data_IF_828728182094
#
_entry.id   IF_828728182094
#
_cell.length_a   1.000
_cell.length_b   1.000
_cell.length_c   1.000
_cell.angle_alpha   90.00
_cell.angle_beta   90.00
_cell.angle_gamma   90.00
#
_symmetry.space_group_name_H-M   'P 1'
#
loop_
_entity.id
_entity.type
_entity.pdbx_description
1 polymer ?
#
# COMPACT_ATOMS: atom_id res chain seq x y z
N UNK A 1 -55.51 -35.08 42.14
CA UNK A 1 -55.94 -35.51 40.72
C UNK A 1 -54.97 -34.35 40.53
N UNK A 2 -53.74 -35.17 40.56
CA UNK A 2 -53.01 -35.46 39.29
C UNK A 2 -52.94 -34.14 38.15
N UNK A 3 -51.42 -33.20 38.04
CA UNK A 3 -51.16 -32.48 37.64
C UNK A 3 -49.36 -33.00 36.55
N UNK A 4 -49.28 -33.69 35.66
CA UNK A 4 -48.56 -34.09 34.94
C UNK A 4 -47.42 -32.88 34.59
N UNK A 5 -46.29 -32.60 35.39
CA UNK A 5 -45.15 -32.08 34.83
C UNK A 5 -44.37 -32.67 33.65
N UNK A 6 -44.33 -31.89 32.68
CA UNK A 6 -43.47 -32.33 31.14
C UNK A 6 -42.48 -31.51 31.63
N UNK A 7 -41.35 -32.25 31.16
CA UNK A 7 -39.70 -32.03 31.88
C UNK A 7 -39.26 -31.09 30.71
N UNK A 8 -39.02 -29.65 30.66
CA UNK A 8 -37.84 -29.61 29.68
C UNK A 8 -36.58 -30.17 29.56
N UNK A 9 -37.17 -30.59 27.46
CA UNK A 9 -35.35 -31.63 26.91
C UNK A 9 -34.81 -30.32 26.84
N UNK A 10 -33.52 -30.59 27.55
CA UNK A 10 -32.17 -29.89 27.57
C UNK A 10 -31.85 -30.57 25.92
N UNK A 11 -31.90 -29.56 25.02
CA UNK A 11 -31.39 -29.49 24.02
C UNK A 11 -29.30 -29.28 24.18
N UNK A 12 -29.11 -30.24 23.87
CA UNK A 12 -27.97 -30.53 23.77
C UNK A 12 -27.03 -29.44 22.93
N UNK A 13 -26.31 -28.62 23.10
CA UNK A 13 -25.82 -27.92 21.86
C UNK A 13 -24.45 -28.53 21.04
N UNK A 14 -24.40 -28.79 20.29
CA UNK A 14 -23.70 -30.17 19.38
C UNK A 14 -21.89 -29.79 19.84
N UNK A 15 -21.39 -30.53 20.05
CA UNK A 15 -20.05 -30.37 20.68
C UNK A 15 -19.49 -29.74 19.34
N UNK A 16 -18.59 -28.53 19.92
CA UNK A 16 -17.38 -27.91 18.83
C UNK A 16 -16.64 -28.95 17.94
N UNK A 17 -16.71 -29.28 16.61
CA UNK A 17 -16.15 -29.82 16.05
C UNK A 17 -14.78 -29.00 15.79
N UNK A 18 -13.50 -29.12 16.65
CA UNK A 18 -12.33 -28.24 16.54
C UNK A 18 -11.22 -28.79 15.43
N UNK A 19 -11.65 -30.26 14.88
CA UNK A 19 -10.84 -31.01 14.15
C UNK A 19 -9.72 -29.65 13.09
N UNK A 20 -10.11 -28.62 12.83
CA UNK A 20 -9.39 -27.69 11.93
C UNK A 20 -8.24 -26.74 13.25
N UNK A 21 -8.04 -27.05 14.64
CA UNK A 21 -7.40 -26.43 15.18
C UNK A 21 -6.61 -27.69 16.02
N UNK A 22 -7.36 -28.73 16.45
CA UNK A 22 -6.32 -29.62 17.14
C UNK A 22 -6.58 -31.17 16.48
N UNK A 23 -7.01 -31.41 15.28
CA UNK A 23 -7.42 -32.79 14.74
C UNK A 23 -8.38 -33.75 15.36
N UNK A 24 -9.32 -32.77 16.41
CA UNK A 24 -9.51 -33.86 16.80
C UNK A 24 -11.27 -33.77 16.66
N UNK A 25 -12.06 -35.22 16.61
CA UNK A 25 -13.07 -35.48 15.88
C UNK A 25 -12.97 -35.98 14.40
N UNK A 26 -14.30 -36.08 14.18
CA UNK A 26 -14.45 -36.82 12.49
C UNK A 26 -14.13 -35.76 11.68
N UNK A 27 -12.96 -35.80 10.53
CA UNK A 27 -13.13 -34.55 9.69
C UNK A 27 -13.98 -34.86 8.40
N UNK A 28 -14.58 -33.11 8.01
CA UNK A 28 -15.43 -33.40 7.21
C UNK A 28 -15.02 -34.14 5.86
N UNK A 29 -15.29 -34.46 4.93
CA UNK A 29 -15.23 -34.65 3.31
C UNK A 29 -14.38 -34.12 3.05
N UNK A 30 -14.64 -32.58 3.06
CA UNK A 30 -14.13 -31.61 2.17
C UNK A 30 -13.41 -31.04 2.51
N UNK A 31 -12.99 -31.04 4.25
CA UNK A 31 -12.14 -31.00 4.63
C UNK A 31 -10.89 -32.12 3.79
N UNK A 32 -11.18 -33.23 4.29
CA UNK A 32 -10.12 -34.15 3.67
C UNK A 32 -9.80 -34.51 2.01
N UNK A 33 -10.85 -34.03 1.33
CA UNK A 33 -10.26 -33.43 0.20
C UNK A 33 -9.49 -32.13 0.09
N UNK A 34 -9.52 -31.36 0.74
CA UNK A 34 -8.28 -30.15 0.78
C UNK A 34 -7.29 -30.58 1.47
N UNK A 35 -6.60 -31.53 2.65
CA UNK A 35 -6.10 -31.72 3.64
C UNK A 35 -5.30 -32.79 2.22
N UNK A 36 -5.43 -33.98 1.31
CA UNK A 36 -5.36 -34.51 0.24
C UNK A 36 -4.44 -33.27 -0.86
N UNK A 37 -5.21 -32.49 -1.27
CA UNK A 37 -4.35 -31.76 -2.08
C UNK A 37 -3.54 -31.18 -2.00
N UNK A 38 -3.46 -30.17 -0.40
CA UNK A 38 -2.53 -29.54 0.19
C UNK A 38 -1.54 -30.33 0.82
N UNK A 39 -1.67 -31.92 0.94
CA UNK A 39 -0.30 -33.10 1.21
C UNK A 39 0.66 -33.46 0.22
N UNK A 40 0.58 -32.09 -1.07
CA UNK A 40 1.28 -32.62 -2.12
C UNK A 40 2.39 -31.34 -1.93
N UNK A 41 2.43 -30.75 -1.14
CA UNK A 41 3.05 -29.23 -0.83
C UNK A 41 3.59 -29.04 0.47
N UNK A 42 3.88 -30.18 0.87
CA UNK A 42 3.96 -30.61 2.50
C UNK A 42 5.48 -30.79 2.33
N UNK A 43 6.33 -30.07 2.76
CA UNK A 43 7.65 -30.41 2.82
C UNK A 43 8.45 -31.30 3.59
N UNK A 44 8.70 -32.56 2.75
CA UNK A 44 9.48 -33.64 3.40
C UNK A 44 10.97 -34.14 3.42
N UNK A 45 11.61 -32.70 3.22
CA UNK A 45 13.05 -32.52 3.22
C UNK A 45 13.64 -32.33 4.51
N UNK A 46 14.32 -33.95 5.06
CA UNK A 46 15.08 -33.81 5.59
C UNK A 46 15.89 -32.79 6.61
N UNK A 47 15.59 -32.25 7.74
CA UNK A 47 15.93 -31.45 8.22
C UNK A 47 17.71 -31.73 8.15
N UNK A 48 18.38 -30.57 7.72
CA UNK A 48 20.03 -30.54 6.92
C UNK A 48 20.97 -30.89 8.81
N UNK A 49 21.26 -31.85 8.96
CA UNK A 49 22.38 -31.92 10.00
C UNK A 49 23.30 -31.20 10.08
N UNK A 50 23.37 -30.35 10.80
CA UNK A 50 24.57 -28.81 11.10
C UNK A 50 25.59 -29.81 11.43
N UNK A 51 26.68 -29.62 10.71
CA UNK A 51 28.43 -30.16 11.18
C UNK A 51 28.52 -29.38 12.59
N UNK A 52 28.67 -30.30 13.40
CA UNK A 52 29.65 -30.42 14.82
C UNK A 52 30.54 -29.35 14.67
N UNK A 53 30.61 -28.44 15.26
CA UNK A 53 32.10 -27.66 15.56
C UNK A 53 33.10 -28.03 16.98
N UNK A 54 33.90 -29.06 15.81
CA UNK A 54 34.95 -29.94 16.64
C UNK A 54 35.69 -28.21 16.88
N UNK A 55 35.86 -28.64 18.47
CA UNK A 55 36.83 -28.05 19.32
C UNK A 55 38.20 -27.39 18.78
N UNK A 56 38.82 -26.03 18.36
CA UNK A 56 39.95 -25.80 17.94
C UNK A 56 41.09 -26.59 18.65
N UNK A 57 42.11 -27.91 18.29
CA UNK A 57 43.17 -28.48 18.83
C UNK A 57 44.14 -26.86 18.81
N UNK A 58 44.48 -26.96 20.09
CA UNK A 58 45.59 -26.13 20.58
C UNK A 58 46.58 -26.56 20.22
N UNK A 59 47.63 -26.27 19.31
CA UNK A 59 48.19 -26.50 18.43
C UNK A 59 49.53 -26.20 19.42
N UNK A 60 50.50 -26.89 19.94
CA UNK A 60 51.80 -27.19 21.24
C UNK A 60 52.51 -26.61 19.96
N UNK A 61 53.49 -25.59 20.61
CA UNK A 61 54.27 -25.17 19.96
C UNK A 61 55.64 -26.32 20.52
N UNK A 62 56.08 -26.91 19.49
CA UNK A 62 57.27 -27.64 18.84
C UNK A 62 58.62 -27.33 18.73
N UNK A 63 59.62 -26.76 19.41
CA UNK A 63 61.17 -26.36 19.32
C UNK A 63 61.94 -26.68 18.52
N UNK A 64 61.84 -26.70 16.88
CA UNK A 64 62.71 -27.33 16.03
C UNK A 64 63.77 -25.85 15.79
N UNK A 65 64.71 -26.35 16.65
CA UNK A 65 66.57 -24.84 16.17
C UNK A 65 66.48 -25.83 14.57
N UNK A 66 67.14 -24.83 13.79
CA UNK A 66 68.22 -24.76 12.49
C UNK A 66 68.45 -25.84 12.02
N UNK A 67 67.90 -25.85 10.57
CA UNK A 67 68.66 -26.50 9.50
C UNK A 67 67.51 -26.05 8.34
N UNK A 68 67.36 -24.94 7.63
CA UNK A 68 66.79 -24.38 6.53
C UNK A 68 66.76 -23.22 6.16
N UNK A 69 67.75 -23.34 5.29
CA UNK A 69 68.25 -22.09 4.77
C UNK A 69 67.82 -21.90 2.93
N UNK A 70 67.35 -23.14 2.71
CA UNK A 70 66.91 -23.27 1.53
C UNK A 70 65.42 -23.27 0.89
N UNK A 71 65.02 -23.90 2.58
CA UNK A 71 63.19 -23.84 2.27
C UNK A 71 62.31 -22.04 2.67
N UNK A 72 63.15 -21.44 2.75
CA UNK A 72 62.56 -19.95 3.06
C UNK A 72 62.46 -19.35 2.39
N UNK A 73 63.65 -19.07 0.96
CA UNK A 73 63.46 -18.27 -0.38
C UNK A 73 62.19 -19.23 -0.95
N UNK A 74 61.79 -20.65 -1.10
CA UNK A 74 60.99 -21.03 -1.71
C UNK A 74 59.67 -20.73 -1.05
N UNK A 75 59.39 -20.83 0.29
CA UNK A 75 58.17 -20.64 1.19
C UNK A 75 57.80 -18.64 0.67
N UNK A 76 59.00 -17.84 0.38
CA UNK A 76 58.80 -16.35 0.02
C UNK A 76 58.56 -16.59 -1.12
N UNK A 77 58.69 -17.33 -2.01
CA UNK A 77 58.19 -17.27 -3.39
C UNK A 77 57.08 -17.57 -3.48
N UNK A 78 56.54 -18.62 -3.28
CA UNK A 78 55.21 -19.17 -3.25
C UNK A 78 54.46 -18.12 -2.57
N UNK A 79 54.79 -17.33 -1.12
CA UNK A 79 53.70 -16.42 -0.57
C UNK A 79 53.61 -14.92 -1.15
N UNK A 80 54.51 -14.64 -2.85
CA UNK A 80 54.95 -13.69 -3.33
C UNK A 80 53.98 -13.89 -4.36
N UNK A 81 53.94 -15.19 -4.74
CA UNK A 81 52.76 -15.71 -6.15
C UNK A 81 51.84 -15.71 -5.48
N UNK A 82 51.16 -16.16 -4.48
CA UNK A 82 49.81 -16.35 -4.01
C UNK A 82 49.40 -14.89 -3.66
N UNK A 83 50.68 -13.53 -3.32
CA UNK A 83 49.87 -12.05 -3.08
C UNK A 83 49.88 -11.99 -4.43
N UNK A 84 50.65 -12.27 -5.16
CA UNK A 84 50.69 -11.36 -6.61
C UNK A 84 49.25 -12.37 -7.54
N UNK A 85 48.79 -13.33 -7.06
CA UNK A 85 47.55 -13.94 -7.46
C UNK A 85 46.33 -13.36 -6.84
N UNK A 86 46.45 -13.23 -5.43
CA UNK A 86 45.68 -12.40 -4.74
C UNK A 86 45.15 -10.87 -5.25
N UNK A 87 46.33 -10.29 -5.29
CA UNK A 87 45.96 -8.71 -5.72
C UNK A 87 45.83 -8.95 -7.55
N UNK A 88 46.38 -9.49 -8.19
CA UNK A 88 45.83 -9.89 -9.67
C UNK A 88 44.74 -10.42 -10.28
N UNK A 89 43.88 -11.54 -9.15
CA UNK A 89 42.54 -12.00 -9.07
C UNK A 89 41.72 -11.08 -8.14
N UNK A 90 42.31 -9.63 -7.33
CA UNK A 90 41.79 -8.84 -6.88
C UNK A 90 40.50 -9.04 -6.91
N UNK A 91 39.60 -9.75 -5.77
CA UNK A 91 38.14 -9.01 -5.94
C UNK A 91 37.41 -8.16 -6.72
N UNK A 92 36.90 -8.45 -8.01
CA UNK A 92 36.44 -7.58 -8.58
C UNK A 92 34.98 -7.18 -7.57
N UNK A 93 35.50 -5.71 -7.26
CA UNK A 93 34.59 -5.07 -5.77
C UNK A 93 33.08 -5.50 -6.61
N UNK A 94 32.59 -6.96 -5.53
CA UNK A 94 31.42 -6.85 -6.02
C UNK A 94 30.97 -5.88 -6.01
N UNK A 95 29.76 -4.97 -6.61
CA UNK A 95 29.60 -3.91 -6.93
C UNK A 95 28.17 -4.07 -5.73
N UNK A 96 28.60 -2.91 -4.61
CA UNK A 96 27.59 -2.42 -3.40
C UNK A 96 26.87 -2.34 -4.15
N UNK A 97 25.92 -3.12 -4.38
CA UNK A 97 24.52 -3.12 -5.27
C UNK A 97 23.55 -1.79 -4.37
N UNK A 98 23.56 -0.73 -5.61
CA UNK A 98 23.28 0.46 -4.69
C UNK A 98 22.39 0.30 -4.15
N UNK A 99 21.33 0.65 -2.69
CA UNK A 99 20.52 0.37 -2.65
C UNK A 99 19.22 0.75 -3.20
N UNK A 100 18.09 0.67 -3.92
CA UNK A 100 17.63 0.88 -4.80
C UNK A 100 16.62 -0.08 -5.16
N UNK A 101 15.46 0.16 -5.56
CA UNK A 101 14.11 -0.54 -6.60
C UNK A 101 14.56 -1.06 -7.20
N UNK A 102 14.72 -2.57 -8.12
CA UNK A 102 14.72 -3.53 -9.41
C UNK A 102 13.40 -2.49 -10.09
N UNK A 103 13.97 -2.47 -11.44
CA UNK A 103 13.56 -1.61 -12.80
C UNK A 103 13.77 -2.30 -13.95
N UNK A 104 12.63 -3.11 -14.08
CA UNK A 104 12.82 -4.22 -15.41
C UNK A 104 12.24 -2.95 -16.43
N UNK A 105 12.64 -3.42 -17.70
CA UNK A 105 11.99 -2.58 -18.99
C UNK A 105 10.72 -3.58 -19.31
N UNK A 106 9.17 -3.15 -19.96
CA UNK A 106 8.11 -3.96 -20.33
C UNK A 106 8.23 -3.19 -21.60
N UNK A 107 8.81 -2.18 -22.12
CA UNK A 107 8.55 -1.74 -23.59
C UNK A 107 9.26 -0.59 -23.94
N UNK A 108 9.53 -0.47 -24.84
CA UNK A 108 10.77 1.09 -25.32
C UNK A 108 11.96 1.14 -25.05
N UNK A 109 12.36 2.42 -24.24
CA UNK A 109 13.83 2.47 -23.38
C UNK A 109 14.10 3.40 -22.75
N UNK A 110 12.99 2.89 -21.35
CA UNK A 110 12.70 4.09 -19.77
C UNK A 110 14.13 4.17 -19.91
N UNK A 111 14.52 5.36 -19.14
CA UNK A 111 15.21 6.46 -18.62
C UNK A 111 15.87 6.34 -16.95
N UNK A 112 16.51 5.73 -16.46
CA UNK A 112 16.96 6.29 -15.28
C UNK A 112 18.08 7.41 -14.84
N UNK A 113 17.77 8.63 -14.53
CA UNK A 113 18.49 9.46 -15.57
C UNK A 113 19.11 9.53 -16.70
N UNK A 114 20.50 9.88 -17.06
CA UNK A 114 20.98 9.66 -18.43
C UNK A 114 20.97 8.67 -18.82
N UNK A 115 20.92 7.11 -18.33
CA UNK A 115 20.96 5.93 -18.33
C UNK A 115 19.70 5.24 -18.73
N UNK A 116 19.78 4.28 -19.91
CA UNK A 116 18.89 3.70 -20.42
C UNK A 116 18.73 2.28 -19.59
N UNK A 117 17.19 1.69 -19.74
CA UNK A 117 17.15 0.43 -19.25
C UNK A 117 17.03 -0.22 -20.32
N UNK A 118 18.13 -0.69 -20.84
CA UNK A 118 17.89 -1.73 -21.89
C UNK A 118 18.38 -3.21 -21.43
N UNK A 119 18.32 -4.42 -22.33
CA UNK A 119 17.95 -5.58 -22.13
C UNK A 119 16.93 -6.30 -21.25
N UNK A 120 17.46 -8.09 -20.92
CA UNK A 120 17.28 -8.16 -20.03
C UNK A 120 17.57 -8.18 -18.54
N UNK A 121 18.46 -7.59 -18.04
CA UNK A 121 18.80 -6.77 -17.07
C UNK A 121 18.15 -6.19 -16.17
N UNK A 122 18.06 -6.30 -14.49
CA UNK A 122 17.60 -5.33 -14.21
C UNK A 122 18.03 -4.01 -13.78
N UNK A 123 17.74 -3.03 -13.57
CA UNK A 123 18.72 -1.61 -13.70
C UNK A 123 18.01 -1.19 -12.12
N UNK A 124 18.87 -0.41 -11.15
CA UNK A 124 18.58 -0.29 -10.20
C UNK A 124 17.64 1.23 -9.94
N UNK A 125 16.79 1.75 -9.37
CA UNK A 125 16.30 3.15 -9.06
C UNK A 125 16.90 3.22 -7.47
N UNK A 126 18.17 4.30 -7.54
CA UNK A 126 18.27 4.66 -6.21
C UNK A 126 17.49 6.01 -5.77
N UNK A 127 17.40 5.80 -4.51
CA UNK A 127 16.76 7.26 -3.61
C UNK A 127 17.18 8.70 -4.13
N UNK A 128 16.41 9.12 -4.54
CA UNK A 128 16.83 10.80 -5.15
C UNK A 128 16.68 10.75 -7.00
N UNK A 129 16.95 9.69 -7.80
CA UNK A 129 16.58 9.36 -8.90
C UNK A 129 15.44 9.15 -9.57
N UNK A 130 15.52 10.05 -10.81
CA UNK A 130 14.62 9.70 -11.76
C UNK A 130 13.87 8.98 -12.61
N UNK A 131 12.85 7.67 -12.37
CA UNK A 131 12.48 7.18 -13.83
C UNK A 131 11.61 7.86 -14.56
N UNK A 132 11.88 8.19 -16.26
CA UNK A 132 11.12 8.57 -17.49
C UNK A 132 10.97 7.32 -18.25
N UNK A 133 9.31 7.47 -18.89
CA UNK A 133 8.95 6.76 -19.80
C UNK A 133 8.97 7.60 -21.04
N UNK A 134 9.14 7.07 -22.39
CA UNK A 134 8.41 8.10 -23.28
C UNK A 134 7.27 7.36 -23.77
N UNK A 135 6.43 7.83 -25.17
CA UNK A 135 5.60 7.39 -25.51
C UNK A 135 5.26 6.05 -26.15
N UNK A 136 6.20 5.19 -25.91
CA UNK A 136 6.69 4.18 -26.68
C UNK A 136 7.23 3.05 -25.45
N UNK A 137 7.81 3.57 -24.03
CA UNK A 137 8.30 2.78 -22.98
C UNK A 137 7.45 2.95 -21.51
N UNK A 138 8.02 1.80 -21.67
CA UNK A 138 6.93 1.26 -20.01
C UNK A 138 8.12 0.20 -19.11
N UNK A 139 8.04 0.80 -17.63
CA UNK A 139 8.47 0.10 -16.45
C UNK A 139 7.80 -0.92 -15.84
N UNK A 140 8.47 -1.82 -15.29
CA UNK A 140 8.34 -2.43 -14.30
C UNK A 140 9.27 -2.15 -12.77
N UNK A 141 8.91 -1.54 -11.54
CA UNK A 141 9.16 -1.38 -10.20
C UNK A 141 9.02 -2.46 -9.64
N UNK A 142 10.22 -2.94 -8.96
CA UNK A 142 9.59 -3.98 -7.84
C UNK A 142 10.48 -3.52 -6.81
N UNK A 143 9.84 -3.49 -5.89
CA UNK A 143 10.40 -3.09 -4.24
C UNK A 143 10.06 -4.38 -3.53
N UNK A 144 10.77 -5.18 -2.91
CA UNK A 144 11.11 -6.84 -2.58
C UNK A 144 9.63 -6.98 -2.00
N UNK A 145 9.98 -6.43 -0.44
CA UNK A 145 9.00 -6.41 0.21
C UNK A 145 7.51 -5.50 0.23
N UNK A 146 7.70 -4.63 -0.63
CA UNK A 146 6.34 -3.86 -0.44
C UNK A 146 5.68 -3.54 -1.92
N UNK A 147 5.86 -4.08 -2.87
CA UNK A 147 4.99 -4.03 -3.77
C UNK A 147 5.79 -4.03 -5.34
N UNK A 148 4.38 -4.03 -6.05
CA UNK A 148 5.25 -4.00 -7.68
C UNK A 148 4.44 -2.48 -8.29
N UNK A 149 5.23 -1.70 -8.76
CA UNK A 149 4.65 -0.53 -9.93
C UNK A 149 4.74 -0.78 -11.63
N UNK A 150 3.90 -0.24 -12.24
CA UNK A 150 4.05 -0.78 -13.70
C UNK A 150 3.60 0.99 -14.09
N UNK A 151 4.50 1.54 -14.71
CA UNK A 151 4.95 3.06 -15.19
C UNK A 151 4.59 2.97 -17.01
N UNK A 152 3.59 3.81 -17.14
CA UNK A 152 2.91 3.88 -18.46
C UNK A 152 3.71 4.48 -19.58
N UNK A 153 3.89 4.79 -20.28
CA UNK A 153 3.89 5.78 -21.32
C UNK A 153 4.19 7.43 -20.39
N UNK A 154 4.74 8.20 -20.98
CA UNK A 154 4.91 9.45 -21.00
C UNK A 154 4.73 10.22 -19.30
N UNK A 155 5.59 9.04 -18.79
CA UNK A 155 5.74 9.22 -16.96
C UNK A 155 6.71 9.21 -16.42
N UNK A 156 6.80 10.64 -15.24
CA UNK A 156 8.18 10.54 -14.84
C UNK A 156 7.39 10.47 -13.12
N UNK A 157 8.68 9.64 -12.45
CA UNK A 157 8.62 9.45 -11.29
C UNK A 157 9.87 9.16 -10.79
N UNK A 158 9.56 9.38 -9.28
CA UNK A 158 11.16 9.82 -8.53
C UNK A 158 10.81 8.83 -6.43
N UNK A 159 12.00 8.38 -6.80
CA UNK A 159 11.88 7.44 -5.54
C UNK A 159 12.84 8.40 -4.31
N UNK A 160 11.64 8.97 -3.61
CA UNK A 160 11.98 9.53 -2.46
C UNK A 160 12.77 9.17 -1.30
N UNK A 161 11.75 7.85 -0.59
CA UNK A 161 12.23 7.19 0.37
C UNK A 161 12.33 5.72 0.02
N UNK A 162 13.02 5.45 0.71
CA UNK A 162 13.25 3.26 0.97
C UNK A 162 13.66 2.73 2.19
N UNK A 163 12.84 2.14 2.76
CA UNK A 163 12.93 1.99 4.31
C UNK A 163 11.84 0.94 4.34
N UNK A 164 12.27 0.10 5.52
CA UNK A 164 11.22 -1.02 6.37
C UNK A 164 10.02 -0.52 6.29
N UNK A 165 9.72 0.59 7.03
CA UNK A 165 8.76 1.20 7.34
C UNK A 165 8.61 2.46 6.49
N UNK A 166 8.92 2.52 5.73
CA UNK A 166 8.03 3.76 4.64
C UNK A 166 8.93 3.71 3.42
N UNK A 167 7.97 3.37 2.51
CA UNK A 167 8.88 3.68 0.94
C UNK A 167 7.87 4.36 0.80
N UNK A 168 8.04 5.59 -0.14
CA UNK A 168 7.97 7.02 -0.66
C UNK A 168 8.38 7.54 -2.60
N UNK A 169 7.74 7.64 -3.12
CA UNK A 169 7.89 8.06 -4.57
C UNK A 169 7.11 9.23 -4.75
N UNK A 170 7.36 9.82 -5.42
CA UNK A 170 7.01 11.13 -6.00
C UNK A 170 6.33 10.93 -7.54
N UNK A 171 5.38 10.95 -8.06
CA UNK A 171 4.82 10.86 -9.87
C UNK A 171 4.53 12.19 -9.90
N UNK A 172 5.67 12.73 -10.97
CA UNK A 172 5.09 14.57 -11.14
C UNK A 172 4.43 14.58 -12.51
N UNK A 173 4.40 13.45 -13.18
CA UNK A 173 3.25 13.26 -14.32
C UNK A 173 2.98 11.89 -14.80
N UNK A 174 2.16 11.40 -15.38
CA UNK A 174 1.91 10.14 -16.16
C UNK A 174 0.87 9.41 -15.35
N UNK A 175 0.79 7.83 -15.35
CA UNK A 175 0.41 6.98 -14.94
C UNK A 175 0.97 5.84 -14.72
N UNK A 176 0.38 5.37 -13.20
CA UNK A 176 1.18 4.22 -12.74
C UNK A 176 0.26 3.22 -12.01
N UNK A 177 0.47 1.85 -12.28
CA UNK A 177 -0.36 1.16 -11.84
C UNK A 177 0.18 0.44 -10.98
N UNK A 178 -0.42 0.01 -9.65
CA UNK A 178 0.02 -0.14 -8.20
C UNK A 178 -0.59 -1.07 -7.38
N UNK A 179 0.57 -1.60 -7.34
CA UNK A 179 -0.03 -3.34 -6.28
C UNK A 179 0.72 -3.51 -5.30
N UNK A 180 0.03 -3.19 -3.94
CA UNK A 180 1.13 -3.29 -2.71
C UNK A 180 0.64 -4.12 -1.84
N UNK A 181 1.42 -4.82 -1.37
CA UNK A 181 1.51 -6.17 -0.37
C UNK A 181 1.80 -5.90 0.98
N UNK A 182 2.91 -4.64 1.35
CA UNK A 182 3.24 -4.27 2.29
C UNK A 182 2.14 -3.69 3.77
N UNK A 183 2.33 -3.97 4.73
CA UNK A 183 1.09 -3.27 5.80
C UNK A 183 0.71 -1.67 5.22
N UNK A 184 -0.66 -1.49 5.97
CA UNK A 184 -1.00 -0.13 5.39
C UNK A 184 -0.34 0.80 6.05
N UNK A 185 -0.16 2.20 4.98
CA UNK A 185 0.81 2.95 5.46
C UNK A 185 1.65 3.23 5.50
N UNK A 186 2.44 2.09 5.02
CA UNK A 186 4.12 2.25 4.49
C UNK A 186 4.37 2.23 2.91
N UNK A 187 3.36 2.65 2.48
CA UNK A 187 3.81 3.02 0.83
C UNK A 187 2.88 4.80 0.88
N UNK A 188 3.85 5.19 0.06
CA UNK A 188 3.07 6.66 -0.28
C UNK A 188 3.36 7.06 -1.30
N UNK A 189 2.40 7.71 -2.52
CA UNK A 189 3.07 8.58 -3.10
C UNK A 189 2.62 9.72 -3.12
N UNK A 190 3.59 10.84 -3.42
CA UNK A 190 3.20 12.31 -3.64
C UNK A 190 2.99 12.64 -5.13
N UNK A 191 1.99 13.54 -5.48
CA UNK A 191 1.52 14.52 -6.42
C UNK A 191 1.48 15.97 -5.98
N UNK A 192 1.67 16.30 -7.49
CA UNK A 192 1.42 17.85 -7.37
C UNK A 192 -0.13 18.18 -6.75
N UNK A 193 -0.85 17.25 -6.73
CA UNK A 193 -2.36 17.62 -6.03
C UNK A 193 -2.73 16.89 -4.67
N UNK A 194 -2.14 15.85 -4.73
CA UNK A 194 -2.44 15.16 -3.48
C UNK A 194 -1.29 14.54 -3.05
N UNK A 195 -1.08 13.76 -1.64
CA UNK A 195 -0.38 12.77 -0.80
C UNK A 195 -1.55 11.56 -1.21
N UNK A 196 -0.67 10.83 -1.77
CA UNK A 196 -1.87 9.49 -1.83
C UNK A 196 -0.90 8.37 -0.45
N UNK A 197 -1.94 7.70 0.53
CA UNK A 197 -1.45 6.79 1.19
C UNK A 197 -2.13 5.29 0.54
N UNK A 198 -1.25 4.06 0.15
CA UNK A 198 -1.73 2.82 0.54
C UNK A 198 -1.65 2.12 1.94
N UNK A 199 -3.12 1.89 1.64
CA UNK A 199 -3.79 0.87 2.84
C UNK A 199 -4.09 -0.33 2.55
N UNK A 200 -3.11 -0.84 1.79
CA UNK A 200 -3.37 -2.37 0.94
C UNK A 200 -4.38 -2.46 0.09
N UNK A 201 -3.78 -2.52 -1.16
CA UNK A 201 -4.56 -1.79 -2.24
C UNK A 201 -3.73 -2.13 -3.78
N UNK A 202 -4.71 -2.02 -4.62
CA UNK A 202 -4.34 -2.24 -5.90
C UNK A 202 -5.11 -0.87 -6.57
N UNK A 203 -4.29 -0.03 -7.40
CA UNK A 203 -4.97 1.21 -7.83
C UNK A 203 -4.19 1.46 -9.33
N UNK A 204 -4.94 2.57 -9.83
CA UNK A 204 -4.29 3.12 -10.83
C UNK A 204 -3.97 4.49 -10.40
N UNK A 205 -3.05 5.13 -10.76
CA UNK A 205 -3.04 6.74 -10.55
C UNK A 205 -2.30 7.49 -12.19
N UNK A 206 -3.40 8.46 -12.41
CA UNK A 206 -2.83 9.58 -13.62
C UNK A 206 -2.53 10.97 -12.38
N UNK A 207 -1.41 11.50 -13.30
CA UNK A 207 -1.78 13.12 -13.08
C UNK A 207 -1.18 13.26 -14.50
N UNK A 208 -1.70 14.51 -15.42
CA UNK A 208 -1.86 15.02 -16.20
C UNK A 208 -0.05 16.38 -15.94
N UNK A 209 -0.43 17.20 -17.33
CA UNK A 209 0.23 17.95 -17.29
C UNK A 209 0.53 18.98 -16.50
N UNK A 210 -0.74 19.45 -16.47
CA UNK A 210 -0.83 20.64 -15.09
C UNK A 210 -1.03 20.01 -13.74
N UNK A 211 -0.77 19.29 -13.44
CA UNK A 211 -0.47 18.27 -12.03
C UNK A 211 -1.89 18.05 -11.63
N UNK A 212 -2.77 18.18 -12.21
CA UNK A 212 -4.46 17.51 -11.77
C UNK A 212 -4.55 15.74 -11.83
N UNK A 213 -4.83 15.17 -11.00
CA UNK A 213 -4.63 13.68 -10.66
C UNK A 213 -6.51 13.45 -10.57
N UNK A 214 -6.21 11.84 -10.68
CA UNK A 214 -7.16 10.68 -10.87
C UNK A 214 -6.85 9.11 -10.30
N UNK A 215 -7.20 9.14 -9.11
CA UNK A 215 -7.26 8.10 -8.68
C UNK A 215 -8.50 6.49 -8.80
N UNK A 216 -7.76 5.71 -9.46
CA UNK A 216 -8.99 4.22 -9.19
C UNK A 216 -8.76 3.02 -8.80
N UNK A 217 -9.13 2.91 -7.49
CA UNK A 217 -8.98 1.77 -6.71
C UNK A 217 -9.71 0.40 -7.11
N UNK A 218 -8.90 -0.51 -7.45
CA UNK A 218 -9.12 -1.64 -7.64
C UNK A 218 -9.51 -2.69 -6.57
N UNK A 219 -8.56 -2.85 -5.96
CA UNK A 219 -8.94 -3.51 -4.60
C UNK A 219 -8.59 -2.74 -3.46
N UNK A 220 -9.06 -3.40 -2.18
CA UNK A 220 -8.98 -2.24 -1.23
C UNK A 220 -9.13 -0.93 -1.08
N UNK A 221 -8.36 0.07 -0.38
CA UNK A 221 -8.55 1.43 -0.40
C UNK A 221 -7.33 1.93 -0.07
N UNK A 222 -7.42 3.36 -0.61
CA UNK A 222 -6.11 4.35 -0.66
C UNK A 222 -7.03 5.46 0.09
N UNK A 223 -6.48 5.86 0.90
CA UNK A 223 -6.31 7.45 1.26
C UNK A 223 -5.87 8.82 0.74
N UNK A 224 -6.17 9.63 0.38
CA UNK A 224 -5.64 10.75 0.18
C UNK A 224 -5.50 12.01 0.84
N UNK A 225 -4.83 12.44 1.11
CA UNK A 225 -4.46 13.76 1.83
C UNK A 225 -3.58 15.14 1.35
N UNK A 226 -4.49 16.12 1.85
CA UNK A 226 -3.93 17.25 1.65
C UNK A 226 -4.56 18.41 2.19
N UNK A 227 -3.76 19.54 2.47
CA UNK A 227 -4.18 20.79 3.83
C UNK A 227 -5.49 20.26 4.29
N UNK A 228 -5.31 19.21 5.31
CA UNK A 228 -6.47 19.19 6.34
C UNK A 228 -7.65 18.46 5.24
N UNK A 229 -7.53 18.59 4.14
CA UNK A 229 -8.60 17.79 3.17
C UNK A 229 -8.32 15.96 3.26
N UNK A 230 -9.27 14.80 3.49
CA UNK A 230 -9.42 13.70 3.49
C UNK A 230 -10.25 12.81 2.62
N UNK A 231 -9.74 12.14 1.90
CA UNK A 231 -10.58 11.68 0.49
C UNK A 231 -10.08 9.74 1.06
N UNK A 232 -11.09 8.75 1.39
CA UNK A 232 -11.21 7.90 1.37
C UNK A 232 -11.91 6.87 0.08
N UNK A 233 -11.01 6.47 -0.63
CA UNK A 233 -11.58 5.65 -2.04
C UNK A 233 -11.32 3.99 -1.74
N UNK A 234 -12.87 3.64 -1.63
CA UNK A 234 -12.34 1.93 -1.40
C UNK A 234 -12.37 1.34 -2.89
N UNK A 235 -12.38 0.32 -2.93
CA UNK A 235 -12.57 -0.58 -4.30
C UNK A 235 -14.07 -0.26 -5.14
N UNK A 236 -13.75 0.02 -6.58
CA UNK A 236 -14.37 0.42 -7.44
C UNK A 236 -14.83 1.94 -7.33
N UNK A 237 -14.38 2.58 -6.39
CA UNK A 237 -14.59 4.00 -6.31
C UNK A 237 -13.23 4.87 -6.90
N UNK A 238 -13.24 5.77 -7.36
CA UNK A 238 -12.52 6.87 -7.83
C UNK A 238 -12.58 8.40 -7.18
N UNK A 239 -11.41 9.29 -6.69
CA UNK A 239 -11.25 10.42 -6.50
C UNK A 239 -10.46 11.19 -7.79
N UNK A 240 -10.91 12.51 -8.16
CA UNK A 240 -10.04 13.34 -9.01
C UNK A 240 -9.19 14.38 -7.41
N UNK A 241 -8.18 14.83 -8.15
CA UNK A 241 -7.29 15.49 -7.84
C UNK A 241 -7.07 17.26 -8.48
N UNK A 242 -6.86 18.23 -7.42
CA UNK A 242 -6.60 19.18 -8.40
C UNK A 242 -4.83 19.96 -7.62
N UNK A 243 -4.32 20.88 -8.46
CA UNK A 243 -3.03 21.43 -7.23
C UNK A 243 -4.08 22.57 -6.79
N UNK A 244 -3.14 22.73 -5.85
CA UNK A 244 -4.00 23.69 -4.84
C UNK A 244 -4.95 23.88 -4.23
N UNK A 245 -6.23 23.20 -4.82
CA UNK A 245 -7.71 22.91 -3.93
C UNK A 245 -7.02 20.89 -3.61
N UNK A 246 -6.18 20.24 -4.17
CA UNK A 246 -6.51 19.21 -3.46
C UNK A 246 -7.51 17.84 -3.98
N UNK A 247 -7.86 17.13 -3.20
CA UNK A 247 -8.30 16.05 -3.40
C UNK A 247 -9.63 16.20 -3.58
N UNK A 248 -10.38 16.09 -4.53
CA UNK A 248 -11.90 15.86 -4.57
C UNK A 248 -12.44 14.96 -3.62
N UNK A 249 -14.00 14.68 -3.64
CA UNK A 249 -14.43 14.09 -3.01
C UNK A 249 -14.77 12.51 -4.10
N UNK A 250 -14.47 12.19 -3.47
CA UNK A 250 -14.55 10.16 -3.59
C UNK A 250 -16.12 9.80 -4.26
N UNK A 251 -16.11 8.72 -5.41
CA UNK A 251 -17.09 8.60 -6.29
C UNK A 251 -17.04 7.24 -6.30
N UNK A 252 -18.24 6.30 -6.32
CA UNK A 252 -17.92 4.84 -7.39
C UNK A 252 -18.16 5.36 -8.91
N UNK A 253 -17.44 4.55 -9.66
CA UNK A 253 -17.54 4.78 -10.85
C UNK A 253 -18.79 4.45 -12.08
N UNK A 254 -19.51 3.80 -11.29
CA UNK A 254 -20.99 3.44 -11.46
C UNK A 254 -21.98 4.50 -11.51
N UNK A 255 -21.37 5.64 -10.70
CA UNK A 255 -22.66 6.98 -10.72
C UNK A 255 -23.03 7.36 -11.89
N UNK A 256 -24.68 7.77 -11.82
CA UNK A 256 -24.73 8.85 -12.82
C UNK A 256 -23.81 9.72 -13.39
N UNK A 257 -23.69 9.94 -14.76
CA UNK A 257 -23.26 11.23 -15.47
C UNK A 257 -23.72 12.36 -14.61
N UNK A 258 -24.60 12.44 -14.81
CA UNK A 258 -25.04 13.84 -13.70
C UNK A 258 -24.92 13.82 -12.23
N UNK A 259 -24.45 12.85 -11.70
CA UNK A 259 -23.81 13.16 -10.26
C UNK A 259 -22.89 13.29 -10.28
N UNK A 260 -22.05 12.91 -10.87
CA UNK A 260 -20.29 13.06 -11.31
C UNK A 260 -20.06 14.35 -12.12
N UNK A 261 -20.76 14.85 -12.82
CA UNK A 261 -20.86 15.91 -13.62
C UNK A 261 -21.51 17.60 -12.04
N UNK A 262 -22.25 17.18 -11.56
CA UNK A 262 -22.29 18.24 -10.12
C UNK A 262 -21.38 18.30 -9.58
N UNK A 263 -20.63 16.55 -8.90
CA UNK A 263 -19.55 16.55 -7.86
C UNK A 263 -18.50 17.47 -8.11
N UNK A 264 -18.16 17.03 -9.83
CA UNK A 264 -17.09 17.78 -10.53
C UNK A 264 -17.01 19.25 -10.45
N UNK A 265 -18.15 19.82 -10.39
CA UNK A 265 -18.32 21.56 -10.01
C UNK A 265 -17.98 22.04 -8.97
N UNK A 266 -18.76 20.89 -7.92
CA UNK A 266 -19.22 21.53 -6.51
C UNK A 266 -17.42 21.33 -6.20
N UNK A 267 -16.79 20.65 -6.56
CA UNK A 267 -15.22 20.25 -5.89
C UNK A 267 -14.37 21.34 -6.30
N UNK A 268 -14.34 21.36 -7.28
CA UNK A 268 -13.28 22.44 -8.60
C UNK A 268 -13.72 23.53 -9.15
N UNK A 269 -14.80 23.79 -8.95
CA UNK A 269 -15.15 24.83 -10.06
C UNK A 269 -15.56 26.07 -8.99
N UNK A 270 -15.01 27.35 -9.84
CA UNK A 270 -15.33 28.78 -9.12
C UNK A 270 -16.39 29.65 -9.24
N UNK A 271 -17.67 28.56 -8.04
CA UNK A 271 -18.87 28.49 -8.13
C UNK A 271 -19.71 29.42 -7.27
N UNK A 272 -20.70 30.11 -7.72
CA UNK A 272 -21.31 31.20 -6.34
C UNK A 272 -22.20 30.09 -5.82
N UNK A 273 -22.65 31.09 -4.40
CA UNK A 273 -23.11 30.25 -3.33
C UNK A 273 -24.29 29.21 -3.74
N UNK A 274 -24.95 30.05 -5.08
CA UNK A 274 -26.57 29.31 -5.41
C UNK A 274 -26.17 27.93 -6.30
N UNK A 275 -25.07 28.10 -6.95
CA UNK A 275 -24.57 27.62 -8.03
C UNK A 275 -23.93 26.03 -7.09
N UNK A 276 -23.49 26.04 -6.01
CA UNK A 276 -22.66 25.31 -5.01
C UNK A 276 -24.02 24.25 -4.70
N UNK A 277 -25.05 24.95 -4.26
CA UNK A 277 -26.66 24.56 -3.88
C UNK A 277 -27.00 23.68 -4.68
N UNK A 278 -27.17 24.41 -5.51
CA UNK A 278 -27.93 23.49 -7.25
C UNK A 278 -27.29 22.31 -6.90
N UNK A 279 -25.75 22.49 -7.46
CA UNK A 279 -25.31 21.07 -7.78
C UNK A 279 -25.81 20.30 -6.50
N UNK A 280 -25.21 20.45 -5.18
CA UNK A 280 -25.47 19.78 -3.86
C UNK A 280 -27.01 19.30 -4.21
N UNK A 281 -27.71 20.41 -4.92
CA UNK A 281 -29.23 19.73 -4.97
C UNK A 281 -29.49 18.40 -5.77
N UNK A 282 -28.86 18.26 -7.22
CA UNK A 282 -29.01 17.74 -8.15
C UNK A 282 -27.97 16.40 -7.43
N UNK A 283 -27.16 16.43 -6.97
CA UNK A 283 -26.35 15.41 -6.22
C UNK A 283 -27.21 14.78 -5.40
N UNK A 284 -27.99 15.03 -4.30
CA UNK A 284 -28.99 14.65 -3.12
C UNK A 284 -29.97 14.13 -3.92
N UNK A 285 -31.07 14.46 -4.85
CA UNK A 285 -31.83 14.13 -5.79
C UNK A 285 -31.23 12.91 -6.46
N UNK A 286 -30.15 12.72 -7.21
CA UNK A 286 -29.45 11.38 -7.81
C UNK A 286 -29.07 10.54 -7.21
N UNK A 287 -28.54 10.63 -5.72
CA UNK A 287 -27.85 9.76 -4.69
C UNK A 287 -28.57 8.54 -4.77
N UNK A 288 -27.85 6.86 -4.88
CA UNK A 288 -28.43 5.89 -4.84
C UNK A 288 -27.38 5.79 -2.91
N UNK A 289 -27.98 4.08 -2.77
CA UNK A 289 -27.52 3.66 -1.33
C UNK A 289 -25.87 3.24 -1.56
N UNK A 290 -25.53 3.37 -2.92
CA UNK A 290 -23.94 3.08 -2.93
C UNK A 290 -23.28 4.18 -2.78
N UNK A 291 -23.71 5.40 -3.23
CA UNK A 291 -23.71 7.02 -3.17
C UNK A 291 -23.13 7.22 -1.83
N UNK A 292 -23.70 6.74 -0.76
CA UNK A 292 -23.16 6.70 0.76
C UNK A 292 -21.51 7.07 0.83
N UNK A 293 -20.71 6.42 0.48
CA UNK A 293 -19.62 7.37 0.31
C UNK A 293 -19.52 8.48 -0.19
N UNK A 294 -20.11 9.64 -1.26
CA UNK A 294 -19.59 10.32 -1.64
C UNK A 294 -20.55 11.84 -0.55
N UNK A 295 -21.66 11.20 0.07
CA UNK A 295 -22.38 12.00 0.62
C UNK A 295 -21.57 12.12 2.11
N UNK A 296 -21.24 10.90 2.80
CA UNK A 296 -19.89 10.88 3.99
C UNK A 296 -19.30 11.74 4.01
N UNK A 297 -18.36 12.04 2.26
CA UNK A 297 -17.56 12.98 2.47
C UNK A 297 -17.99 14.13 2.71
N UNK A 298 -19.33 14.65 1.72
CA UNK A 298 -19.75 15.90 1.26
C UNK A 298 -20.01 17.13 2.83
N UNK A 299 -20.05 15.94 4.51
CA UNK A 299 -20.39 16.20 5.24
C UNK A 299 -19.12 17.19 5.78
N UNK A 300 -18.32 16.74 5.44
CA UNK A 300 -17.19 17.80 5.90
C UNK A 300 -16.87 18.79 5.21
N UNK A 301 -17.50 19.03 3.62
CA UNK A 301 -16.96 19.48 2.69
C UNK A 301 -17.57 20.94 2.59
N UNK A 302 -19.34 20.73 2.50
CA UNK A 302 -20.57 21.95 2.90
C UNK A 302 -20.57 22.49 4.09
N UNK A 303 -21.02 23.48 3.71
CA UNK A 303 -21.62 24.52 4.95
C UNK A 303 -22.51 24.29 6.19
N UNK A 304 -22.68 24.61 7.54
CA UNK A 304 -23.55 23.97 8.58
C UNK A 304 -24.52 24.40 7.85
N UNK A 305 -24.87 24.94 7.29
CA UNK A 305 -26.79 24.69 6.30
C UNK A 305 -26.70 23.61 5.56
N UNK A 306 -26.45 23.59 4.19
CA UNK A 306 -26.64 22.38 3.82
C UNK A 306 -26.17 21.47 4.65
N UNK A 307 -25.28 20.97 5.02
CA UNK A 307 -24.95 20.04 5.86
C UNK A 307 -26.03 19.09 6.49
N UNK A 308 -27.46 19.75 6.96
CA UNK A 308 -28.43 18.96 7.02
C UNK A 308 -28.95 18.52 6.25
N UNK A 309 -28.98 18.74 5.16
CA UNK A 309 -29.43 18.53 3.69
C UNK A 309 -29.04 16.36 3.30
N UNK A 310 -27.47 17.14 3.72
CA UNK A 310 -26.16 15.71 3.50
C UNK A 310 -26.84 14.74 4.56
N UNK A 311 -26.39 14.91 5.51
CA UNK A 311 -27.11 14.71 6.66
C UNK A 311 -28.13 13.53 6.56
N UNK A 312 -29.92 14.31 6.08
CA UNK A 312 -31.13 13.89 5.98
C UNK A 312 -31.14 13.02 4.90
N UNK A 313 -30.17 13.20 3.75
CA UNK A 313 -30.48 12.04 2.62
C UNK A 313 -29.75 10.78 2.76
N UNK A 314 -27.96 11.31 3.35
CA UNK A 314 -27.24 10.05 4.15
C UNK A 314 -28.01 9.22 4.81
N UNK A 315 -28.34 9.34 5.44
CA UNK A 315 -29.26 8.71 6.83
C UNK A 315 -30.88 7.84 5.89
N UNK A 316 -31.57 8.57 4.85
CA UNK A 316 -32.43 8.08 4.65
C UNK A 316 -31.90 6.51 3.53
N UNK A 317 -30.64 6.67 3.02
CA UNK A 317 -29.84 6.19 2.37
C UNK A 317 -29.29 4.46 3.01
N UNK A 318 -28.55 4.88 4.12
CA UNK A 318 -27.77 4.34 4.73
C UNK A 318 -28.13 4.84 6.60
N UNK A 319 -28.91 4.48 7.57
CA UNK A 319 -29.24 4.80 8.59
C UNK A 319 -27.85 4.55 9.48
N UNK A 320 -27.47 5.21 10.06
CA UNK A 320 -26.25 5.85 11.04
C UNK A 320 -26.50 4.34 12.33
N UNK A 321 -25.62 4.31 12.63
CA UNK A 321 -25.39 3.31 14.51
C UNK A 321 -26.13 4.41 15.07
N UNK A 322 -26.92 3.69 16.33
CA UNK A 322 -27.67 4.31 17.46
C UNK A 322 -27.03 4.94 18.57
N UNK A 323 -25.72 5.04 18.34
CA UNK A 323 -24.70 5.70 19.39
C UNK A 323 -24.77 7.02 18.33
N UNK A 324 -25.05 7.34 16.85
CA UNK A 324 -24.50 8.16 16.22
C UNK A 324 -25.38 9.06 16.06
N UNK A 325 -25.49 10.52 16.69
CA UNK A 325 -26.60 11.43 16.78
C UNK A 325 -26.17 12.48 15.83
N UNK A 326 -27.63 13.03 15.29
CA UNK A 326 -27.62 14.08 14.54
C UNK A 326 -26.79 15.48 14.73
N UNK A 327 -27.07 15.94 16.16
CA UNK A 327 -26.04 16.80 16.28
C UNK A 327 -24.58 16.92 16.51
N UNK A 328 -23.90 15.87 16.77
CA UNK A 328 -22.67 15.12 16.57
C UNK A 328 -21.93 15.33 15.33
N UNK A 329 -22.77 14.80 14.28
CA UNK A 329 -22.58 14.82 12.75
C UNK A 329 -22.56 16.07 12.03
N UNK A 330 -23.56 16.99 12.55
CA UNK A 330 -23.94 18.34 12.29
C UNK A 330 -22.42 18.97 12.44
N UNK A 331 -22.22 18.83 14.20
CA UNK A 331 -20.54 19.63 14.58
C UNK A 331 -19.29 18.95 14.05
N UNK A 332 -19.33 18.15 13.34
CA UNK A 332 -18.50 16.93 12.78
C UNK A 332 -17.34 16.13 13.65
N UNK A 333 -18.46 15.74 14.85
CA UNK A 333 -17.69 15.08 15.64
C UNK A 333 -17.04 13.65 15.17
N UNK A 334 -15.91 13.60 14.97
CA UNK A 334 -14.99 12.49 14.27
C UNK A 334 -15.27 11.39 15.06
N UNK A 335 -15.32 10.95 16.06
CA UNK A 335 -15.93 9.62 16.95
C UNK A 335 -16.70 8.91 16.30
N UNK A 336 -17.68 10.07 15.98
CA UNK A 336 -19.26 9.52 15.22
C UNK A 336 -19.41 9.40 13.98
N UNK A 337 -18.61 10.69 13.35
CA UNK A 337 -18.31 9.88 11.64
C UNK A 337 -17.27 8.56 11.57
N UNK A 338 -16.50 8.41 12.29
CA UNK A 338 -15.94 7.10 12.26
C UNK A 338 -16.92 6.07 12.57
N UNK A 339 -17.29 6.06 13.46
CA UNK A 339 -18.40 5.25 13.36
C UNK A 339 -19.55 4.62 12.39
N UNK A 340 -20.01 5.68 11.86
CA UNK A 340 -20.85 5.95 10.86
C UNK A 340 -20.01 5.00 9.67
N UNK A 341 -18.74 6.14 9.25
CA UNK A 341 -17.66 5.25 8.10
C UNK A 341 -18.05 3.24 8.29
N UNK A 342 -17.78 3.10 9.40
CA UNK A 342 -17.95 1.63 9.44
C UNK A 342 -18.77 0.65 9.42
N UNK A 343 -20.41 1.48 9.49
CA UNK A 343 -21.10 0.75 9.10
C UNK A 343 -21.46 0.87 7.94
N UNK A 344 -21.03 1.65 7.48
CA UNK A 344 -21.07 2.17 5.67
C UNK A 344 -20.65 0.66 4.87
N UNK A 345 -19.72 -0.06 5.61
CA UNK A 345 -19.02 -1.24 4.90
C UNK A 345 -17.98 -0.98 3.86
N UNK A 346 -17.58 0.22 3.77
CA UNK A 346 -16.22 0.25 2.76
C UNK A 346 -15.14 -0.05 3.37
N UNK A 347 -14.76 -0.45 5.02
CA UNK A 347 -13.51 -0.81 5.46
C UNK A 347 -13.41 0.07 6.90
N UNK A 348 -12.71 -0.65 7.62
CA UNK A 348 -11.94 0.09 9.35
C UNK A 348 -11.42 1.08 8.70
N UNK A 349 -11.97 2.23 9.48
CA UNK A 349 -11.15 3.73 9.02
C UNK A 349 -10.17 3.48 10.42
N UNK A 350 -10.21 2.93 11.43
CA UNK A 350 -9.33 3.05 12.29
C UNK A 350 -8.02 2.89 11.78
N UNK A 351 -7.76 2.07 10.91
CA UNK A 351 -6.21 1.90 10.17
C UNK A 351 -5.82 3.14 10.01
N UNK A 352 -6.52 4.11 8.96
CA UNK A 352 -6.10 5.44 8.75
C UNK A 352 -6.04 6.25 9.77
N UNK A 353 -6.68 6.10 10.86
CA UNK A 353 -6.54 7.12 12.44
C UNK A 353 -5.02 6.69 13.12
N UNK A 354 -4.89 4.77 13.06
CA UNK A 354 -3.40 4.79 13.61
C UNK A 354 -2.54 5.21 12.64
N UNK A 355 -2.52 5.39 11.48
CA UNK A 355 -1.46 5.65 10.60
C UNK A 355 -1.16 6.89 10.57
N UNK A 356 -2.86 7.92 10.82
CA UNK A 356 -2.18 9.31 11.22
C UNK A 356 -1.95 9.79 11.96
N UNK A 357 -2.39 8.90 13.53
CA UNK A 357 -1.24 9.15 14.73
C UNK A 357 0.46 9.36 14.26
N UNK A 358 0.55 7.97 14.25
CA UNK A 358 2.04 7.72 14.19
C UNK A 358 2.90 7.93 12.90
N UNK A 359 2.31 8.80 12.01
CA UNK A 359 2.76 9.49 10.99
C UNK A 359 3.24 11.39 10.97
N UNK A 360 2.17 11.63 12.30
CA UNK A 360 1.86 12.96 12.42
C UNK A 360 3.32 13.12 13.38
N UNK A 361 3.93 12.17 13.99
CA UNK A 361 5.52 12.59 14.77
C UNK A 361 6.72 12.86 13.28
N UNK A 362 6.45 11.71 11.95
CA UNK A 362 7.56 11.53 10.96
C UNK A 362 8.06 13.00 9.98
N UNK A 363 6.85 13.20 9.73
CA UNK A 363 6.82 14.10 8.61
C UNK A 363 6.76 15.27 8.67
N UNK A 364 7.46 15.76 9.64
CA UNK A 364 7.59 17.85 8.33
C UNK A 364 8.06 17.64 6.84
N UNK A 365 7.35 18.33 6.30
CA UNK A 365 7.16 18.52 4.94
C UNK A 365 8.54 18.88 4.74
N UNK A 366 9.24 18.54 3.74
CA UNK A 366 10.62 19.15 3.44
C UNK A 366 10.63 20.71 2.69
N UNK A 367 10.97 21.37 3.25
CA UNK A 367 10.87 22.77 2.67
C UNK A 367 11.16 22.58 1.51
N UNK A 368 10.50 22.98 0.71
CA UNK A 368 11.22 23.50 -0.47
C UNK A 368 12.56 24.69 -0.34
N UNK A 369 13.89 24.38 -0.31
CA UNK A 369 14.70 24.66 -0.43
C UNK A 369 15.04 25.83 -2.00
N UNK A 370 15.09 27.97 -1.50
CA UNK A 370 14.13 28.40 -2.46
C UNK A 370 15.56 28.26 -3.46
#
# INVERSE_FOLDING_TARGET
MDTGNKGAENESMPRNNDYLWDGSGEPDPEIQKLEKLLGKFRHDRPVPVFPEIAPARRWALFPWRLRLFPAVASAAALVAIAAATFLLHGKKPVPITAAGWDVSRLAGTPRIGRNTVSGKETSRLGVGQVLETDQQSRASLRAEDTGQIEVEQCSRLRLMTMGADLNRIALDRGTIQVYIWAPPGQFVVDTPSAMTVDLGCAYTLKVDESGAGMVRTSLGWVGFKLNGHESFIPAGAACATRPKVGPGTPYFEDASPTFRAALARFDFEDSTAQQRVGDLAVMLGAARKRDALTLWHLLARVEQGPRVLVYDRLRALAPPPASVTKDGILRLDQPMLDQWWNQLGFDDISVWRHWERSWSGAAKPIREAK
#
